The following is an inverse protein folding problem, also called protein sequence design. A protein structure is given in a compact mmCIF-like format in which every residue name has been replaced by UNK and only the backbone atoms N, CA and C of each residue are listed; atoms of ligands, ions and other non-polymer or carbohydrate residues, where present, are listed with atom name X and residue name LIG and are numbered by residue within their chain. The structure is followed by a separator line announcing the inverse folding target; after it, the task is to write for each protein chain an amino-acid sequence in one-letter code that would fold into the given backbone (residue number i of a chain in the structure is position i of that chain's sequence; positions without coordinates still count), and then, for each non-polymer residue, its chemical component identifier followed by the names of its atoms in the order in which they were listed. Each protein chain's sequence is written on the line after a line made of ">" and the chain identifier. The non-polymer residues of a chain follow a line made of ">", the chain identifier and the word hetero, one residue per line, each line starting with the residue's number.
data_IF_010399881879
#
_entry.id   IF_010399881879
#
_cell.length_a   1.000
_cell.length_b   1.000
_cell.length_c   1.000
_cell.angle_alpha   90.00
_cell.angle_beta   90.00
_cell.angle_gamma   90.00
#
_symmetry.space_group_name_H-M   'P 1'
#
loop_
_entity.id
_entity.type
_entity.pdbx_description
1 polymer ?
#
# COMPACT_ATOMS: atom_id res chain seq x y z
N UNK A 1 -57.97 -13.00 30.40
CA UNK A 1 -57.41 -13.76 29.12
C UNK A 1 -56.42 -13.34 28.21
N UNK A 2 -55.39 -13.25 28.29
CA UNK A 2 -54.52 -12.10 27.04
C UNK A 2 -54.30 -12.87 25.87
N UNK A 3 -54.58 -12.32 24.58
CA UNK A 3 -54.52 -13.09 23.53
C UNK A 3 -53.40 -12.58 22.67
N UNK A 4 -52.67 -13.17 22.45
CA UNK A 4 -51.30 -13.00 22.41
C UNK A 4 -50.53 -13.30 20.77
N UNK A 5 -51.84 -13.05 19.62
CA UNK A 5 -51.39 -13.22 18.28
C UNK A 5 -52.06 -12.23 17.59
N UNK A 6 -51.25 -10.69 17.41
CA UNK A 6 -51.47 -9.97 16.41
C UNK A 6 -50.23 -8.94 16.35
N UNK A 7 -49.15 -9.24 16.71
CA UNK A 7 -47.72 -7.94 16.57
C UNK A 7 -47.33 -7.95 15.55
N UNK A 8 -47.80 -7.28 14.67
CA UNK A 8 -47.04 -6.89 13.12
C UNK A 8 -47.21 -5.67 12.37
N UNK A 9 -46.14 -5.28 12.55
CA UNK A 9 -45.71 -4.53 11.65
C UNK A 9 -46.25 -2.72 12.39
N UNK A 10 -45.54 -1.95 13.23
CA UNK A 10 -45.24 -0.61 13.00
C UNK A 10 -43.76 -0.38 11.86
N UNK A 11 -44.62 -0.33 11.00
CA UNK A 11 -43.71 0.71 9.69
C UNK A 11 -43.39 2.06 10.20
N UNK A 12 -42.28 2.44 11.62
CA UNK A 12 -41.56 3.17 11.47
C UNK A 12 -40.26 3.70 10.44
N UNK A 13 -41.00 4.42 9.33
CA UNK A 13 -40.33 5.07 8.43
C UNK A 13 -38.93 5.54 9.14
N UNK A 14 -37.77 5.30 9.25
CA UNK A 14 -36.09 5.38 9.11
C UNK A 14 -35.86 6.12 8.33
N UNK A 15 -35.86 7.82 8.70
CA UNK A 15 -35.39 8.46 7.81
C UNK A 15 -33.45 8.45 8.09
N UNK A 16 -33.03 7.39 6.90
CA UNK A 16 -31.76 7.14 6.57
C UNK A 16 -31.09 8.88 6.03
N UNK A 17 -30.70 9.78 6.67
CA UNK A 17 -29.95 10.96 6.23
C UNK A 17 -28.66 10.32 6.33
N UNK A 18 -28.12 9.41 4.55
CA UNK A 18 -27.24 9.33 4.35
C UNK A 18 -26.18 10.78 4.33
N UNK A 19 -24.87 10.88 4.67
CA UNK A 19 -23.94 11.76 4.79
C UNK A 19 -23.36 11.80 3.59
N UNK A 20 -24.12 12.97 2.20
CA UNK A 20 -23.00 13.38 1.81
C UNK A 20 -22.16 13.53 1.70
N UNK A 21 -20.86 12.79 2.83
CA UNK A 21 -19.24 13.74 2.95
C UNK A 21 -19.01 13.68 1.56
N UNK A 22 -18.19 14.99 1.07
CA UNK A 22 -17.77 15.33 -0.57
C UNK A 22 -16.67 13.78 -0.27
N UNK A 23 -17.15 13.25 -1.26
CA UNK A 23 -15.60 12.38 -2.20
C UNK A 23 -14.54 12.95 -2.55
N UNK A 24 -13.93 13.37 -1.75
CA UNK A 24 -12.60 14.20 -2.42
C UNK A 24 -11.82 13.30 -3.48
N UNK A 25 -12.13 14.10 -4.62
CA UNK A 25 -11.22 13.47 -5.78
C UNK A 25 -9.89 13.51 -5.42
N UNK A 26 -9.67 12.47 -5.07
CA UNK A 26 -7.82 12.11 -4.90
C UNK A 26 -8.39 11.40 -6.36
N UNK A 27 -8.43 11.97 -7.30
CA UNK A 27 -7.42 11.47 -8.35
C UNK A 27 -6.12 11.94 -8.21
N UNK A 28 -4.90 11.07 -7.21
CA UNK A 28 -4.01 10.39 -7.00
C UNK A 28 -3.98 9.20 -8.00
N UNK A 29 -4.31 9.28 -9.31
CA UNK A 29 -3.28 8.10 -10.12
C UNK A 29 -2.22 7.80 -9.58
N UNK A 30 -2.27 6.49 -9.05
CA UNK A 30 -1.32 6.23 -7.95
C UNK A 30 0.16 6.49 -9.08
N UNK A 31 0.64 7.09 -9.62
CA UNK A 31 2.08 7.37 -10.02
C UNK A 31 2.95 7.52 -8.86
N UNK A 32 3.56 5.86 -8.44
CA UNK A 32 4.73 5.40 -7.83
C UNK A 32 5.56 6.58 -8.09
N UNK A 33 5.61 7.32 -7.51
CA UNK A 33 6.94 8.67 -8.11
C UNK A 33 8.31 8.07 -7.33
N UNK A 34 8.96 7.75 -8.02
CA UNK A 34 10.36 7.34 -8.00
C UNK A 34 11.14 8.43 -7.63
N UNK A 35 11.42 8.36 -6.18
CA UNK A 35 12.45 9.22 -5.30
C UNK A 35 13.71 8.94 -5.37
N UNK A 36 14.63 9.75 -5.71
CA UNK A 36 15.64 9.57 -5.64
C UNK A 36 16.60 10.17 -4.56
N UNK A 37 17.68 9.41 -3.97
CA UNK A 37 18.56 10.00 -2.99
C UNK A 37 18.97 11.08 -3.16
N UNK A 38 19.04 12.35 -2.71
CA UNK A 38 19.89 13.55 -3.13
C UNK A 38 21.42 13.19 -3.01
N UNK A 39 22.12 13.65 -3.72
CA UNK A 39 23.27 13.08 -4.12
C UNK A 39 24.36 13.35 -2.94
N UNK A 40 24.08 14.36 -1.83
CA UNK A 40 24.61 14.14 -0.41
C UNK A 40 24.64 13.10 0.41
N UNK A 41 23.74 12.02 -0.09
CA UNK A 41 23.28 11.01 0.69
C UNK A 41 23.34 9.88 0.46
N UNK A 42 23.37 9.77 -0.89
CA UNK A 42 23.40 8.94 -1.89
C UNK A 42 24.89 8.03 -1.58
N UNK A 43 24.83 6.86 -1.10
CA UNK A 43 26.04 5.61 -1.05
C UNK A 43 26.16 6.05 1.00
N UNK A 44 25.33 6.71 1.19
CA UNK A 44 25.82 6.91 3.19
C UNK A 44 24.88 6.08 3.79
N UNK A 45 23.52 5.24 2.84
CA UNK A 45 21.99 5.04 3.88
C UNK A 45 22.23 3.58 4.32
N UNK A 46 22.77 3.57 5.73
CA UNK A 46 22.75 2.20 6.71
C UNK A 46 22.12 1.92 7.37
N UNK A 47 20.63 2.75 7.34
CA UNK A 47 19.61 2.06 7.71
C UNK A 47 18.27 2.72 7.44
N UNK A 48 17.43 1.86 7.10
CA UNK A 48 15.92 2.13 6.50
C UNK A 48 14.58 1.66 7.50
N UNK A 49 13.99 2.62 7.55
CA UNK A 49 12.06 2.64 7.96
C UNK A 49 11.33 3.14 7.42
N UNK A 50 10.39 2.23 7.22
CA UNK A 50 8.60 2.91 6.72
C UNK A 50 8.12 3.17 7.74
N UNK A 51 7.83 4.54 8.09
CA UNK A 51 7.26 5.06 9.20
C UNK A 51 5.68 4.24 9.14
N UNK A 52 5.07 4.27 7.83
CA UNK A 52 3.54 3.96 7.75
C UNK A 52 3.71 2.84 7.01
N UNK A 53 4.54 1.20 7.37
CA UNK A 53 4.59 0.14 7.15
C UNK A 53 2.99 -0.42 7.28
N UNK A 54 1.75 0.00 7.61
CA UNK A 54 0.88 -0.26 7.65
C UNK A 54 -0.01 -0.25 6.44
N UNK A 55 0.44 1.30 6.07
CA UNK A 55 -0.77 1.70 4.62
C UNK A 55 0.41 1.75 3.40
N UNK A 56 1.42 1.56 3.43
CA UNK A 56 2.20 1.97 2.06
C UNK A 56 3.50 0.75 2.25
N UNK A 57 4.06 0.15 1.44
CA UNK A 57 4.80 -0.78 0.94
C UNK A 57 5.54 0.02 -0.04
N UNK A 58 7.30 -0.19 0.99
CA UNK A 58 7.76 0.62 0.34
C UNK A 58 9.30 -0.43 -0.67
N UNK A 59 10.02 0.02 -1.54
CA UNK A 59 10.84 -0.66 -2.02
C UNK A 59 12.20 0.59 -2.44
N UNK A 60 13.59 -0.31 -2.17
CA UNK A 60 14.79 0.59 -2.26
C UNK A 60 15.51 0.04 -3.26
N UNK A 61 16.10 0.78 -3.83
CA UNK A 61 17.02 0.88 -4.72
C UNK A 61 18.52 1.04 -5.08
N UNK A 62 19.43 -0.12 -6.00
CA UNK A 62 20.51 0.41 -5.87
C UNK A 62 20.97 1.73 -6.74
N UNK A 63 20.15 1.99 -7.53
CA UNK A 63 20.76 3.14 -8.45
C UNK A 63 19.44 3.75 -8.36
N UNK A 64 19.42 5.02 -8.98
CA UNK A 64 18.13 6.34 -9.27
C UNK A 64 17.26 5.90 -10.37
N UNK A 65 15.81 6.30 -10.04
CA UNK A 65 15.28 5.93 -10.68
C UNK A 65 14.54 4.62 -10.72
N UNK A 66 14.62 3.97 -9.66
CA UNK A 66 13.87 2.86 -9.02
C UNK A 66 14.53 1.21 -9.98
N UNK A 67 15.95 1.41 -9.77
CA UNK A 67 16.92 0.92 -11.17
C UNK A 67 17.72 -0.50 -10.16
N UNK A 68 18.16 -1.47 -10.98
CA UNK A 68 19.06 -2.34 -10.55
C UNK A 68 18.37 -3.41 -9.43
N UNK A 69 19.09 -3.50 -8.59
CA UNK A 69 18.47 -4.80 -7.33
C UNK A 69 17.75 -3.89 -6.62
N UNK A 70 17.34 -4.56 -6.08
CA UNK A 70 15.86 -4.26 -5.26
C UNK A 70 15.81 -4.88 -3.66
N UNK A 71 16.11 -3.94 -2.38
CA UNK A 71 15.03 -4.62 -0.86
C UNK A 71 14.05 -4.20 -1.09
N UNK A 72 13.41 -5.14 -0.21
CA UNK A 72 11.73 -5.03 -0.01
C UNK A 72 11.25 -5.28 1.75
N UNK A 73 12.79 -5.01 2.39
CA UNK A 73 12.32 -4.91 3.91
C UNK A 73 11.75 -3.76 4.34
N UNK A 74 10.52 -3.81 5.21
CA UNK A 74 9.91 -2.48 5.69
C UNK A 74 10.94 -1.52 6.71
N UNK A 75 11.58 -2.61 7.41
CA UNK A 75 12.35 -1.58 8.25
C UNK A 75 13.80 -2.77 8.71
N UNK A 76 14.82 -1.75 8.35
CA UNK A 76 16.14 -2.69 8.78
C UNK A 76 17.13 -1.33 9.58
N UNK A 77 17.71 -1.96 10.96
CA UNK A 77 18.04 -0.82 11.60
C UNK A 77 19.89 -0.82 11.24
N UNK A 78 19.86 -2.36 10.70
CA UNK A 78 21.60 -2.00 10.13
C UNK A 78 21.45 -2.52 8.93
N UNK A 79 21.39 -1.97 7.74
CA UNK A 79 21.99 -2.81 6.04
C UNK A 79 23.19 -3.43 5.94
N UNK A 80 24.28 -2.77 7.52
CA UNK A 80 25.59 -3.87 7.29
C UNK A 80 25.50 -5.19 7.91
N UNK A 81 24.45 -5.66 8.05
CA UNK A 81 24.39 -7.21 8.57
C UNK A 81 23.93 -7.89 7.58
N UNK A 82 23.84 -8.91 7.35
CA UNK A 82 24.09 -10.36 6.80
C UNK A 82 25.30 -9.83 5.73
N UNK A 83 25.02 -9.51 4.73
CA UNK A 83 26.05 -9.96 3.14
C UNK A 83 26.07 -8.41 2.79
N UNK A 84 25.64 -7.23 3.53
CA UNK A 84 25.77 -5.61 3.85
C UNK A 84 25.70 -5.33 2.28
N UNK A 85 25.40 -5.89 0.97
CA UNK A 85 24.57 -5.37 -0.03
C UNK A 85 24.80 -3.91 -0.19
N UNK A 86 23.50 -3.56 0.36
CA UNK A 86 22.46 -2.18 0.16
C UNK A 86 22.90 -1.23 1.11
N UNK A 87 23.84 -1.80 1.88
CA UNK A 87 24.41 -0.67 2.56
C UNK A 87 25.16 0.39 2.12
N UNK A 88 25.12 1.72 2.39
CA UNK A 88 25.83 2.54 1.47
C UNK A 88 25.48 2.93 -0.43
N UNK A 89 24.39 1.76 -0.65
CA UNK A 89 24.14 1.71 -1.73
C UNK A 89 22.73 1.92 -2.84
N UNK A 90 21.93 2.41 -1.06
CA UNK A 90 20.53 2.92 -2.01
C UNK A 90 20.87 4.42 -2.33
N UNK A 91 20.45 4.18 -3.63
CA UNK A 91 20.13 5.31 -4.61
C UNK A 91 18.50 6.21 -4.64
N UNK A 92 17.54 5.15 -5.00
CA UNK A 92 16.54 5.08 -4.94
C UNK A 92 15.41 4.18 -4.14
N UNK A 93 13.89 4.69 -3.95
CA UNK A 93 12.92 4.30 -3.71
C UNK A 93 11.82 4.55 -4.15
N UNK A 94 10.66 3.67 -4.04
CA UNK A 94 9.25 3.80 -4.60
C UNK A 94 8.60 3.22 -3.21
N UNK A 95 7.58 4.27 -2.83
CA UNK A 95 6.09 3.19 -2.17
C UNK A 95 5.30 3.23 -2.87
N UNK A 96 4.28 2.25 -2.42
CA UNK A 96 3.26 2.07 -3.19
C UNK A 96 2.03 1.58 -1.46
N UNK A 97 0.96 2.32 -1.86
CA UNK A 97 -0.23 1.74 -0.92
C UNK A 97 -0.45 0.07 -1.23
N UNK A 98 -0.76 -0.53 -0.12
CA UNK A 98 -0.98 -1.94 -0.13
C UNK A 98 -2.46 -2.20 -1.11
N UNK A 99 -3.07 -1.61 -0.84
CA UNK A 99 -4.20 -1.33 -1.74
C UNK A 99 -4.01 -1.49 -3.81
N UNK A 100 -3.23 -0.49 -3.79
CA UNK A 100 -2.38 -0.42 -5.10
C UNK A 100 -1.54 -1.88 -5.76
N UNK A 101 -0.84 -2.20 -4.40
CA UNK A 101 -0.65 -3.71 -4.78
C UNK A 101 -1.25 -4.65 -5.14
N UNK A 102 -2.33 -4.76 -4.33
CA UNK A 102 -3.29 -6.08 -4.65
C UNK A 102 -4.19 -5.66 -6.05
N UNK A 103 -4.43 -4.31 -6.27
CA UNK A 103 -5.21 -3.99 -7.30
C UNK A 103 -3.85 -4.57 -8.64
N UNK A 104 -2.66 -4.05 -8.77
CA UNK A 104 -1.91 -4.60 -9.81
C UNK A 104 -1.58 -5.95 -9.69
N UNK A 105 -1.91 -6.81 -8.50
CA UNK A 105 -1.21 -7.95 -8.32
C UNK A 105 -2.17 -8.66 -8.90
N UNK A 106 -3.94 -8.09 -9.26
CA UNK A 106 -5.13 -9.10 -10.14
C UNK A 106 -4.95 -8.47 -11.26
N UNK A 107 -4.34 -7.96 -11.94
CA UNK A 107 -4.44 -7.64 -13.42
C UNK A 107 -3.77 -8.79 -14.34
N UNK A 108 -3.20 -9.85 -13.25
CA UNK A 108 -2.52 -10.70 -13.78
C UNK A 108 -2.95 -12.34 -13.60
N UNK A 109 -4.24 -12.09 -12.89
CA UNK A 109 -5.23 -13.48 -13.05
C UNK A 109 -5.87 -13.81 -13.76
N UNK A 110 -5.89 -13.74 -14.97
CA UNK A 110 -6.63 -14.61 -16.46
C UNK A 110 -6.65 -15.60 -15.73
N UNK A 111 -7.78 -16.53 -15.44
CA UNK A 111 -8.53 -17.35 -15.36
C UNK A 111 -7.71 -18.44 -16.12
N UNK A 112 -6.98 -19.40 -16.39
CA UNK A 112 -6.71 -20.59 -16.95
C UNK A 112 -7.17 -22.01 -16.28
N UNK A 113 -8.58 -22.24 -16.58
CA UNK A 113 -9.17 -23.17 -15.61
C UNK A 113 -10.42 -23.61 -16.55
N UNK A 114 -10.17 -24.98 -16.51
CA UNK A 114 -10.95 -26.10 -17.40
C UNK A 114 -12.26 -25.64 -18.59
N UNK A 115 -11.74 -26.14 -19.64
CA UNK A 115 -13.00 -26.84 -20.55
C UNK A 115 -12.93 -28.01 -20.61
N UNK A 116 -14.21 -28.55 -20.64
CA UNK A 116 -15.04 -29.82 -20.34
C UNK A 116 -14.51 -30.63 -21.69
#
# INVERSE_FOLDING_TARGET
>A
MFNLKAITLLLTMGIMSVTAAPASDVSSEGELVALDVPSSYNDYISSIKNLDKGRFHCVWYEHGGCRGRSYSNQEDANLHDGNGFFSDRISSWRCNTKQGRVAAAGVDAVEGGEQQ
#
